data_IF_771040592092
#
_entry.id   IF_771040592092
#
_cell.length_a   1.000
_cell.length_b   1.000
_cell.length_c   1.000
_cell.angle_alpha   90.00
_cell.angle_beta   90.00
_cell.angle_gamma   90.00
#
_symmetry.space_group_name_H-M   'P 1'
#
loop_
_entity.id
_entity.type
_entity.pdbx_description
1 polymer ?
#
# COMPACT_ATOMS: atom_id res chain seq x y z
N UNK A 1 -12.04 -5.09 23.07
CA UNK A 1 -12.67 -4.02 23.29
C UNK A 1 -11.75 -2.66 23.10
N UNK A 2 -10.90 -2.69 23.34
CA UNK A 2 -9.68 -1.44 23.01
C UNK A 2 -9.81 -1.16 21.56
N UNK A 3 -9.61 -2.60 20.89
CA UNK A 3 -9.64 -2.73 19.29
C UNK A 3 -10.22 -2.10 18.28
N UNK A 4 -12.12 -2.70 18.65
CA UNK A 4 -13.41 -2.15 18.41
C UNK A 4 -13.43 -0.71 18.50
N UNK A 5 -13.32 0.23 19.90
CA UNK A 5 -12.86 1.39 20.28
C UNK A 5 -12.13 2.11 19.83
N UNK A 6 -11.14 1.78 19.49
CA UNK A 6 -9.89 2.51 18.49
C UNK A 6 -10.71 2.51 16.74
N UNK A 7 -11.17 1.43 16.30
CA UNK A 7 -11.84 1.39 15.32
C UNK A 7 -13.11 2.41 14.79
N UNK A 8 -13.96 2.36 15.64
CA UNK A 8 -15.30 2.98 15.60
C UNK A 8 -14.61 4.46 15.35
N UNK A 9 -13.84 4.80 16.65
CA UNK A 9 -13.42 6.63 16.47
C UNK A 9 -12.89 6.93 15.09
N UNK A 10 -11.80 5.88 14.79
CA UNK A 10 -11.06 5.85 13.20
C UNK A 10 -12.50 5.85 12.15
N UNK A 11 -13.33 4.63 12.55
CA UNK A 11 -14.51 5.05 11.14
C UNK A 11 -15.22 6.81 11.20
N UNK A 12 -15.59 7.07 12.72
CA UNK A 12 -15.76 8.69 12.54
C UNK A 12 -15.20 9.41 12.24
N UNK A 13 -13.56 9.44 12.56
CA UNK A 13 -12.43 10.21 12.14
C UNK A 13 -12.63 10.20 10.11
N UNK A 14 -12.96 9.21 9.93
CA UNK A 14 -12.74 9.14 8.24
C UNK A 14 -14.10 9.79 7.79
N UNK A 15 -15.07 9.08 8.16
CA UNK A 15 -16.33 10.28 8.16
C UNK A 15 -16.04 11.31 8.07
N UNK A 16 -16.03 11.91 9.16
CA UNK A 16 -15.91 13.28 9.51
C UNK A 16 -14.86 13.75 8.06
N UNK A 17 -13.49 13.38 7.67
CA UNK A 17 -13.22 13.62 7.19
C UNK A 17 -13.40 13.71 5.56
N UNK A 18 -14.57 12.87 4.97
CA UNK A 18 -14.99 12.59 4.30
C UNK A 18 -16.30 13.32 4.04
N UNK A 19 -16.56 13.77 4.66
CA UNK A 19 -17.84 14.76 4.64
C UNK A 19 -16.90 16.35 4.73
N UNK A 20 -15.93 16.47 5.12
CA UNK A 20 -14.96 17.94 4.62
C UNK A 20 -14.71 18.32 3.26
N UNK A 21 -14.52 16.91 2.91
CA UNK A 21 -13.65 16.31 1.22
C UNK A 21 -15.60 16.80 0.47
N UNK A 22 -16.38 16.93 0.82
CA UNK A 22 -17.65 16.95 0.08
C UNK A 22 -18.18 18.44 0.20
N UNK A 23 -17.89 19.25 1.23
CA UNK A 23 -18.22 20.30 1.48
C UNK A 23 -17.78 22.25 1.40
N UNK A 24 -16.46 21.79 1.35
CA UNK A 24 -15.47 22.62 1.33
C UNK A 24 -15.15 23.49 -0.22
N UNK A 25 -15.40 24.52 -0.35
CA UNK A 25 -14.43 25.78 -0.66
C UNK A 25 -14.01 26.16 0.50
N UNK A 26 -12.51 25.89 0.34
CA UNK A 26 -11.51 26.29 2.05
C UNK A 26 -10.81 26.92 1.36
N UNK A 27 -10.15 28.23 1.73
CA UNK A 27 -9.42 29.04 0.84
C UNK A 27 -7.69 28.44 1.13
N UNK A 28 -6.98 28.65 0.36
CA UNK A 28 -5.39 27.73 0.11
C UNK A 28 -4.82 27.89 1.54
N UNK A 29 -4.74 28.60 2.30
CA UNK A 29 -3.97 29.54 3.22
C UNK A 29 -3.99 28.32 4.39
N UNK A 30 -5.54 28.44 4.53
CA UNK A 30 -6.46 27.43 5.21
C UNK A 30 -5.95 25.84 5.28
N UNK A 31 -6.11 25.52 3.94
CA UNK A 31 -5.29 24.11 3.65
C UNK A 31 -4.18 23.52 4.42
N UNK A 32 -3.29 24.22 3.98
CA UNK A 32 -2.10 23.20 4.37
C UNK A 32 -1.76 23.22 6.22
N UNK A 33 -2.35 24.30 6.56
CA UNK A 33 -2.63 24.32 8.46
C UNK A 33 -3.43 22.88 8.54
N UNK A 34 -4.46 22.92 7.91
CA UNK A 34 -5.14 21.73 7.88
C UNK A 34 -4.57 20.31 8.04
N UNK A 35 -3.63 20.00 6.51
CA UNK A 35 -3.08 19.29 6.39
C UNK A 35 -2.18 18.96 7.50
N UNK A 36 -1.49 19.74 8.20
CA UNK A 36 -0.42 19.97 8.85
C UNK A 36 -1.26 19.69 10.22
N UNK A 37 -2.17 19.89 10.95
CA UNK A 37 -3.03 19.25 11.78
C UNK A 37 -3.10 18.42 11.19
N UNK A 38 -4.17 17.13 10.41
CA UNK A 38 -4.21 16.38 9.96
C UNK A 38 -3.47 15.41 10.05
N UNK A 39 -2.04 15.14 9.76
CA UNK A 39 -0.94 14.41 9.42
C UNK A 39 -0.91 14.47 11.14
N UNK A 40 -0.86 15.44 11.99
CA UNK A 40 -0.09 15.61 13.17
C UNK A 40 -1.22 14.58 14.25
N UNK A 41 -2.65 15.19 14.07
CA UNK A 41 -3.64 14.59 14.76
C UNK A 41 -3.45 13.22 14.35
N UNK A 42 -3.86 12.96 13.18
CA UNK A 42 -3.51 11.33 12.44
C UNK A 42 -2.20 10.27 13.65
N UNK A 43 -1.37 11.04 13.33
CA UNK A 43 0.17 10.40 14.26
C UNK A 43 -0.47 10.09 15.14
N UNK A 44 -0.85 11.34 15.92
CA UNK A 44 -0.78 11.27 17.61
C UNK A 44 -1.59 9.82 17.97
N UNK A 45 -3.28 9.80 17.18
CA UNK A 45 -4.04 8.73 17.20
C UNK A 45 -3.26 7.78 17.28
N UNK A 46 -2.49 7.14 16.10
CA UNK A 46 -1.92 5.89 15.78
C UNK A 46 -1.28 5.60 16.61
N UNK A 47 0.04 6.30 17.48
CA UNK A 47 0.66 6.71 18.52
C UNK A 47 0.10 5.55 20.24
N UNK A 48 -0.91 5.42 19.95
CA UNK A 48 -2.18 5.26 21.14
C UNK A 48 -2.70 4.14 20.62
N UNK A 49 -2.44 3.44 19.45
CA UNK A 49 -2.38 1.97 19.01
C UNK A 49 -2.77 0.48 20.18
N UNK A 50 -3.50 -0.33 20.38
CA UNK A 50 -3.09 -1.32 21.11
C UNK A 50 -1.87 -1.90 20.81
N UNK A 51 -1.17 -2.22 21.71
CA UNK A 51 0.32 -3.05 21.76
C UNK A 51 0.07 -4.18 21.48
N UNK A 52 -0.51 -4.83 21.83
CA UNK A 52 -0.99 -6.30 21.52
C UNK A 52 -1.66 -7.07 20.00
N UNK A 53 -1.44 -6.11 19.33
CA UNK A 53 -1.34 -6.50 18.14
C UNK A 53 0.37 -7.20 17.26
N UNK A 54 -0.09 -8.42 16.36
CA UNK A 54 0.59 -9.17 16.49
C UNK A 54 2.21 -8.53 16.24
N UNK A 55 1.49 -7.34 14.71
CA UNK A 55 2.63 -6.77 14.12
C UNK A 55 3.48 -5.74 15.32
N UNK A 56 2.83 -5.07 16.33
CA UNK A 56 2.90 -4.12 16.78
C UNK A 56 3.65 -4.79 17.94
N UNK A 57 3.02 -5.67 18.46
CA UNK A 57 4.07 -6.42 19.62
C UNK A 57 5.11 -6.81 19.59
N UNK A 58 5.38 -6.85 18.02
CA UNK A 58 6.65 -7.86 17.74
C UNK A 58 7.70 -6.44 17.07
N UNK A 59 7.28 -5.16 16.84
CA UNK A 59 8.29 -3.74 16.83
C UNK A 59 8.66 -3.23 17.81
N UNK A 60 7.40 -3.54 19.18
CA UNK A 60 7.70 -3.35 20.95
C UNK A 60 9.18 -4.50 21.41
N UNK A 61 8.80 -5.43 21.24
CA UNK A 61 9.87 -6.71 21.54
C UNK A 61 11.28 -6.44 20.75
N UNK A 62 11.60 -5.73 19.64
CA UNK A 62 12.25 -5.43 18.85
C UNK A 62 13.19 -4.01 19.85
N UNK A 63 12.31 -2.83 19.72
CA UNK A 63 12.58 -1.49 20.57
C UNK A 63 13.00 -1.95 21.63
N UNK A 64 12.44 -2.85 22.84
CA UNK A 64 12.76 -3.15 24.34
C UNK A 64 13.74 -4.06 23.96
N UNK A 65 14.67 -4.79 23.21
CA UNK A 65 16.01 -5.00 23.26
C UNK A 65 16.72 -4.51 23.96
N UNK A 66 17.55 -5.22 24.89
CA UNK A 66 19.10 -4.01 25.48
C UNK A 66 19.86 -4.00 24.28
N UNK A 67 19.90 -4.53 23.23
CA UNK A 67 21.05 -4.81 21.78
C UNK A 67 21.17 -3.02 21.36
N UNK A 68 22.30 -2.76 21.42
CA UNK A 68 22.45 -1.32 20.50
C UNK A 68 22.79 -1.43 19.22
N UNK A 69 22.59 -0.26 18.31
CA UNK A 69 22.99 -0.30 16.96
C UNK A 69 23.84 -1.05 16.16
N UNK A 70 25.55 -0.65 17.87
CA UNK A 70 26.29 -0.80 17.35
C UNK A 70 26.16 -2.59 16.91
N UNK A 71 25.47 -3.32 17.87
CA UNK A 71 25.53 -4.59 18.75
C UNK A 71 25.11 -5.36 17.37
N UNK A 72 23.61 -4.24 16.39
CA UNK A 72 23.09 -5.31 15.21
C UNK A 72 23.83 -5.11 14.31
N UNK A 73 24.73 -4.06 13.88
CA UNK A 73 25.96 -4.04 12.71
C UNK A 73 26.59 -5.22 12.53
N UNK A 74 27.16 -5.05 13.91
CA UNK A 74 28.41 -6.26 14.25
C UNK A 74 28.43 -7.67 14.14
N UNK A 75 27.27 -7.96 14.77
CA UNK A 75 26.66 -9.43 14.91
C UNK A 75 25.65 -10.18 13.69
N UNK A 76 25.35 -9.07 12.83
CA UNK A 76 24.18 -9.75 12.37
C UNK A 76 24.48 -8.96 10.70
N UNK A 77 24.35 -9.86 9.54
CA UNK A 77 24.71 -10.08 8.38
C UNK A 77 23.68 -8.96 8.07
N UNK A 78 23.88 -7.21 7.31
CA UNK A 78 23.26 -6.34 6.90
C UNK A 78 23.06 -6.96 5.56
N UNK A 79 22.44 -7.90 4.80
CA UNK A 79 22.29 -8.07 3.47
C UNK A 79 20.72 -7.61 3.29
N UNK A 80 20.21 -7.82 2.10
CA UNK A 80 18.96 -7.76 1.87
C UNK A 80 18.31 -9.35 2.07
N UNK A 81 17.03 -9.08 2.31
CA UNK A 81 16.22 -10.26 2.64
C UNK A 81 16.53 -10.92 4.47
N UNK A 82 17.43 -10.52 4.58
CA UNK A 82 18.22 -10.51 6.46
C UNK A 82 17.01 -10.43 7.54
N UNK A 83 16.83 -11.10 8.64
CA UNK A 83 15.49 -10.88 9.26
C UNK A 83 16.28 -11.03 11.08
N UNK A 84 16.05 -9.62 11.15
CA UNK A 84 16.71 -10.01 12.80
C UNK A 84 14.72 -9.86 14.02
N UNK A 85 14.76 -10.89 14.50
CA UNK A 85 13.47 -11.55 15.24
C UNK A 85 12.48 -11.26 14.32
N UNK A 86 12.85 -11.48 13.09
CA UNK A 86 11.50 -11.74 11.69
C UNK A 86 11.28 -10.42 11.32
N UNK A 87 11.78 -9.59 11.44
CA UNK A 87 12.01 -8.06 10.81
C UNK A 87 13.24 -7.87 9.91
N UNK A 88 12.77 -7.30 9.02
CA UNK A 88 13.89 -7.21 8.14
C UNK A 88 14.77 -6.12 8.51
N UNK A 89 16.02 -6.22 8.39
CA UNK A 89 17.67 -5.47 9.04
C UNK A 89 17.40 -4.29 8.71
N UNK A 90 16.82 -3.90 7.93
CA UNK A 90 17.07 -2.32 7.21
C UNK A 90 16.05 -1.18 7.92
N UNK A 91 14.90 -1.82 8.39
CA UNK A 91 13.95 -1.20 9.25
C UNK A 91 14.38 -1.82 10.56
N UNK A 92 14.76 -2.63 11.26
CA UNK A 92 15.47 -2.72 12.41
C UNK A 92 16.40 -2.03 12.87
N UNK A 93 17.59 -1.57 11.74
CA UNK A 93 18.61 -0.31 11.81
C UNK A 93 17.71 0.82 12.09
N UNK A 94 16.71 1.38 11.34
CA UNK A 94 16.07 2.84 11.70
C UNK A 94 15.36 2.32 12.83
N UNK A 95 14.98 1.80 13.44
CA UNK A 95 14.72 1.18 14.74
C UNK A 95 15.28 2.07 15.68
N UNK A 96 16.42 1.12 15.62
CA UNK A 96 17.32 1.27 16.97
C UNK A 96 18.11 3.05 16.50
N UNK A 97 18.32 3.27 15.74
CA UNK A 97 18.43 4.65 15.31
C UNK A 97 17.66 5.62 15.91
N UNK A 98 16.60 5.61 15.58
CA UNK A 98 15.39 6.62 16.04
C UNK A 98 15.45 6.06 18.05
N UNK A 99 16.16 5.03 18.72
CA UNK A 99 15.74 4.63 19.90
C UNK A 99 17.06 5.40 20.55
N UNK A 100 18.57 5.22 19.51
CA UNK A 100 19.54 5.65 20.00
C UNK A 100 19.26 7.67 20.46
N UNK A 101 18.06 8.16 19.88
CA UNK A 101 17.92 9.29 20.25
C UNK A 101 17.09 9.71 21.55
N UNK A 102 16.67 8.51 22.37
CA UNK A 102 15.83 8.70 23.60
C UNK A 102 14.95 9.01 23.43
N UNK A 103 13.81 8.27 22.27
CA UNK A 103 12.79 8.62 22.03
C UNK A 103 11.78 7.10 22.52
N UNK A 104 10.92 7.02 23.31
CA UNK A 104 10.10 6.07 23.55
C UNK A 104 9.43 5.29 22.52
N UNK A 105 8.79 4.28 22.47
CA UNK A 105 8.25 3.21 21.67
C UNK A 105 7.32 4.00 20.98
N UNK A 106 6.53 4.29 21.98
CA UNK A 106 5.40 5.56 21.48
C UNK A 106 5.60 6.55 20.61
N UNK A 107 6.79 7.65 20.93
CA UNK A 107 7.19 8.52 20.48
C UNK A 107 8.05 7.98 18.93
N UNK A 108 8.86 6.81 18.57
CA UNK A 108 9.02 6.41 17.65
C UNK A 108 7.86 5.89 16.59
N UNK A 109 6.37 5.23 17.12
CA UNK A 109 5.37 4.86 16.08
C UNK A 109 5.04 6.36 16.09
N UNK A 110 4.90 7.71 16.83
CA UNK A 110 4.23 8.99 15.91
C UNK A 110 5.33 9.40 15.25
N UNK A 111 7.03 9.43 15.34
CA UNK A 111 7.91 9.91 14.54
C UNK A 111 7.68 8.93 13.03
N UNK A 112 7.09 7.55 12.96
CA UNK A 112 7.43 6.52 11.82
C UNK A 112 5.98 7.20 11.10
N UNK A 113 4.61 7.44 11.89
CA UNK A 113 3.58 7.83 11.09
C UNK A 113 3.52 9.24 10.58
N UNK A 114 4.23 10.02 11.05
CA UNK A 114 4.72 11.64 10.63
C UNK A 114 5.34 11.55 8.97
N UNK A 115 6.16 10.68 9.28
CA UNK A 115 7.21 10.06 8.22
C UNK A 115 6.83 9.50 7.23
N UNK A 116 5.77 8.70 7.18
CA UNK A 116 5.00 7.69 6.80
C UNK A 116 3.77 8.09 5.88
N UNK A 117 2.87 8.63 6.35
CA UNK A 117 2.02 9.60 5.88
C UNK A 117 2.57 10.60 4.87
N UNK A 118 3.45 11.59 5.40
CA UNK A 118 4.40 12.66 4.49
C UNK A 118 4.49 12.27 3.65
N UNK A 119 5.37 11.11 3.30
CA UNK A 119 5.70 10.77 1.78
C UNK A 119 4.69 10.19 1.19
N UNK A 120 3.56 9.54 1.64
CA UNK A 120 2.55 9.37 0.97
C UNK A 120 1.80 9.78 0.06
N UNK A 121 1.50 11.13 1.09
CA UNK A 121 0.74 12.41 1.12
C UNK A 121 1.65 13.47 -0.67
N UNK A 122 2.95 13.14 -0.31
CA UNK A 122 3.65 13.62 -1.67
C UNK A 122 3.70 13.02 -2.81
N UNK A 123 4.14 11.77 -2.47
CA UNK A 123 3.98 10.68 -3.56
C UNK A 123 2.62 10.95 -4.52
N UNK A 124 1.61 10.41 -3.70
CA UNK A 124 -0.12 10.16 -4.47
C UNK A 124 -0.58 11.59 -4.69
N UNK A 125 0.14 12.84 -4.50
CA UNK A 125 -0.54 14.10 -4.52
C UNK A 125 0.43 14.23 -6.42
N UNK A 126 2.07 14.11 -6.08
CA UNK A 126 2.43 14.17 -6.88
C UNK A 126 2.02 13.11 -8.72
N UNK A 127 1.89 11.91 -8.21
CA UNK A 127 0.88 10.91 -9.48
C UNK A 127 -0.22 11.84 -10.18
N UNK A 128 -1.49 12.35 -8.77
CA UNK A 128 -2.45 13.10 -9.35
C UNK A 128 -2.06 13.96 -10.20
N UNK A 129 -0.82 15.11 -9.77
CA UNK A 129 -0.39 15.70 -10.69
C UNK A 129 0.32 15.34 -11.84
N UNK A 130 0.46 13.80 -12.50
CA UNK A 130 1.06 13.46 -13.15
C UNK A 130 0.58 12.92 -14.36
N UNK A 131 -1.12 12.58 -13.82
CA UNK A 131 -2.04 11.78 -14.64
C UNK A 131 -3.37 12.73 -14.71
N UNK A 132 -3.33 14.14 -14.54
CA UNK A 132 -4.45 14.89 -14.40
C UNK A 132 -4.26 15.13 -16.05
N UNK A 133 -5.80 16.07 -16.69
CA UNK A 133 -5.57 17.00 -17.84
C UNK A 133 -6.54 18.03 -17.70
N UNK A 134 -7.38 18.43 -16.76
CA UNK A 134 -8.09 19.64 -16.52
C UNK A 134 -8.02 20.41 -15.24
N UNK A 135 -7.92 19.42 -14.22
CA UNK A 135 -7.86 20.09 -12.91
C UNK A 135 -7.11 20.52 -11.98
N UNK A 136 -7.00 21.42 -11.01
CA UNK A 136 -6.18 21.20 -9.58
C UNK A 136 -6.53 20.43 -8.80
N UNK A 137 -4.80 19.19 -8.39
CA UNK A 137 -5.07 18.80 -7.46
C UNK A 137 -5.34 19.31 -6.42
N UNK A 138 -6.52 18.64 -4.96
CA UNK A 138 -6.17 19.47 -4.04
C UNK A 138 -5.43 18.54 -3.00
N UNK A 139 -4.27 18.76 -2.67
CA UNK A 139 -3.98 17.68 -1.78
C UNK A 139 -4.36 17.38 -0.59
N UNK A 140 -5.08 18.17 0.46
CA UNK A 140 -6.09 17.74 1.17
C UNK A 140 -6.64 16.54 1.03
N UNK A 141 -7.83 16.72 0.06
CA UNK A 141 -8.62 15.78 -0.50
C UNK A 141 -7.75 14.97 -0.94
N UNK A 142 -6.76 14.51 -1.58
CA UNK A 142 -5.82 13.66 -1.88
C UNK A 142 -5.53 12.64 -0.63
N UNK A 143 -4.83 13.34 0.10
CA UNK A 143 -4.17 13.00 1.63
C UNK A 143 -6.11 12.38 2.65
N UNK A 144 -7.00 12.96 2.99
CA UNK A 144 -8.01 12.22 3.31
C UNK A 144 -8.54 11.00 2.25
N UNK A 145 -8.31 10.92 0.84
CA UNK A 145 -9.17 9.83 0.32
C UNK A 145 -8.42 8.40 0.81
N UNK A 146 -6.68 9.26 0.96
CA UNK A 146 -5.66 8.16 0.67
C UNK A 146 -5.94 7.81 2.66
N UNK A 147 -6.40 8.08 3.35
CA UNK A 147 -6.11 7.92 4.87
C UNK A 147 -7.35 6.46 5.17
N UNK A 148 -8.46 7.31 4.31
CA UNK A 148 -10.16 6.13 4.14
C UNK A 148 -9.38 4.58 3.78
N UNK A 149 -8.79 5.11 1.94
CA UNK A 149 -8.46 3.73 1.81
C UNK A 149 -7.33 2.89 2.20
N UNK A 150 -6.27 3.26 2.85
CA UNK A 150 -4.97 2.74 2.91
C UNK A 150 -4.17 3.34 4.13
N UNK A 151 -4.17 4.41 4.37
CA UNK A 151 -3.49 5.23 4.90
C UNK A 151 -3.38 4.69 6.69
N UNK A 152 -4.86 4.78 7.11
CA UNK A 152 -4.76 3.85 8.27
C UNK A 152 -4.07 2.63 8.57
N UNK A 153 -4.25 1.72 7.68
CA UNK A 153 -3.58 0.48 7.68
C UNK A 153 -2.00 0.16 7.79
N UNK A 154 -1.57 1.23 6.66
CA UNK A 154 -0.21 1.19 6.21
C UNK A 154 0.61 2.21 7.39
N UNK A 155 -0.07 3.10 7.70
CA UNK A 155 0.43 3.84 9.02
C UNK A 155 0.19 3.62 10.68
N UNK A 156 -1.18 3.07 10.74
CA UNK A 156 -0.93 2.52 12.04
C UNK A 156 -0.46 0.76 12.50
N UNK A 157 -0.85 0.20 10.91
CA UNK A 157 -0.67 -1.47 11.45
C UNK A 157 0.58 -1.78 11.45
N UNK A 158 1.01 -1.65 10.11
CA UNK A 158 2.06 -2.33 8.87
C UNK A 158 2.96 -1.14 9.30
N UNK A 159 3.62 -0.71 10.22
CA UNK A 159 4.73 0.63 9.94
C UNK A 159 5.32 0.01 8.98
N UNK A 160 6.15 -0.59 8.81
CA UNK A 160 7.30 -1.04 7.61
C UNK A 160 6.85 -1.20 6.31
N UNK A 161 5.66 -1.64 6.48
CA UNK A 161 4.79 -2.17 4.74
C UNK A 161 4.80 -0.28 4.27
N UNK A 162 4.12 0.43 5.32
CA UNK A 162 3.26 1.82 4.97
C UNK A 162 4.93 2.43 4.45
N UNK A 163 5.99 2.79 5.65
CA UNK A 163 6.70 3.28 4.76
C UNK A 163 7.56 2.68 3.56
N UNK A 164 7.55 1.62 3.15
CA UNK A 164 8.14 1.00 1.92
C UNK A 164 6.87 1.30 0.48
N UNK A 165 5.68 1.26 0.90
CA UNK A 165 5.01 1.39 0.14
C UNK A 165 5.17 3.14 -0.65
N UNK A 166 5.14 3.90 0.41
CA UNK A 166 5.23 5.18 0.26
C UNK A 166 6.50 5.46 -0.52
N UNK A 167 7.63 5.01 -0.22
CA UNK A 167 8.71 4.96 -0.65
C UNK A 167 8.53 4.78 -2.18
N UNK A 168 7.96 3.39 -2.43
CA UNK A 168 7.64 3.12 -4.01
C UNK A 168 6.66 4.01 -4.51
N UNK A 169 5.44 4.49 -4.43
CA UNK A 169 4.45 5.59 -4.61
C UNK A 169 5.17 6.55 -5.18
N UNK A 170 6.31 7.33 -4.71
CA UNK A 170 7.41 8.50 -4.50
C UNK A 170 8.13 8.24 -6.33
N UNK A 171 8.77 7.10 -6.13
CA UNK A 171 9.58 6.11 -7.08
C UNK A 171 8.87 6.33 -8.44
N UNK A 172 7.57 5.74 -8.34
CA UNK A 172 6.25 5.97 -9.47
C UNK A 172 6.20 7.46 -9.75
N UNK A 173 6.07 8.45 -9.00
CA UNK A 173 5.73 9.28 -9.37
C UNK A 173 6.77 9.80 -9.99
N UNK A 174 7.99 10.11 -9.78
CA UNK A 174 9.35 10.50 -10.33
C UNK A 174 9.46 9.88 -11.81
N UNK A 175 9.42 9.05 -11.74
CA UNK A 175 9.36 8.06 -13.43
C UNK A 175 8.37 8.31 -14.28
N UNK A 176 7.55 9.20 -13.54
CA UNK A 176 6.15 9.92 -14.76
C UNK A 176 6.31 11.10 -15.54
N UNK A 177 7.46 11.74 -14.93
CA UNK A 177 7.72 12.95 -14.87
C UNK A 177 8.52 13.17 -16.20
N UNK A 178 8.43 14.47 -17.25
CA UNK A 178 9.28 14.65 -18.14
C UNK A 178 10.75 15.14 -18.07
N UNK A 179 11.15 14.88 -16.82
CA UNK A 179 12.58 15.22 -16.46
C UNK A 179 12.63 14.14 -15.65
N UNK A 180 13.16 12.62 -15.48
CA UNK A 180 12.87 11.67 -14.85
C UNK A 180 14.80 11.90 -13.94
N UNK A 181 14.86 11.46 -12.66
CA UNK A 181 16.03 11.92 -12.08
C UNK A 181 16.01 10.44 -11.60
N UNK A 182 16.97 9.58 -12.55
CA UNK A 182 17.04 8.11 -12.63
C UNK A 182 17.93 7.68 -10.82
N UNK A 183 18.87 8.58 -10.44
CA UNK A 183 19.08 8.57 -8.83
C UNK A 183 18.30 8.58 -7.89
N UNK A 184 17.27 9.17 -8.04
CA UNK A 184 16.60 9.38 -7.24
C UNK A 184 15.23 8.27 -6.84
N UNK A 185 14.87 7.59 -8.20
CA UNK A 185 13.96 6.74 -8.66
C UNK A 185 15.10 5.44 -7.46
N UNK A 186 16.07 5.25 -7.86
CA UNK A 186 17.03 4.23 -7.54
C UNK A 186 17.30 4.19 -6.14
N UNK A 187 17.77 5.31 -5.74
CA UNK A 187 17.89 5.79 -4.07
C UNK A 187 16.41 5.46 -3.24
N UNK A 188 14.91 5.71 -3.84
CA UNK A 188 13.86 5.39 -3.25
C UNK A 188 13.66 4.14 -3.49
N UNK A 189 13.44 3.48 -4.80
CA UNK A 189 13.55 1.87 -4.49
C UNK A 189 14.57 1.18 -3.72
N UNK A 190 15.68 1.57 -3.31
CA UNK A 190 16.51 1.02 -2.70
C UNK A 190 16.08 0.96 -0.87
N UNK A 191 15.84 2.29 -0.81
CA UNK A 191 15.07 2.39 0.43
C UNK A 191 13.73 2.04 1.19
N UNK A 192 13.32 1.36 0.08
CA UNK A 192 11.83 0.62 -0.11
C UNK A 192 12.19 -0.35 0.09
N UNK A 193 13.21 -1.12 -0.43
CA UNK A 193 13.81 -2.45 -0.30
C UNK A 193 14.32 -3.02 0.96
N UNK A 194 15.38 -2.16 1.47
CA UNK A 194 16.02 -1.53 2.51
C UNK A 194 14.93 -2.05 3.59
N UNK A 195 14.09 -1.14 3.93
CA UNK A 195 12.84 -0.79 4.92
C UNK A 195 11.77 -2.53 5.00
N UNK A 196 11.63 -3.15 3.50
CA UNK A 196 10.76 -4.09 3.88
C UNK A 196 10.88 -4.96 2.11
N UNK A 197 11.88 -6.34 2.55
CA UNK A 197 11.95 -7.10 1.15
C UNK A 197 11.10 -7.50 0.12
N UNK A 198 9.64 -7.30 0.44
CA UNK A 198 8.41 -6.80 -0.21
C UNK A 198 8.10 -5.82 -1.45
N UNK A 199 8.93 -4.56 -0.97
CA UNK A 199 8.87 -3.62 -1.23
C UNK A 199 10.06 -3.64 -2.67
N UNK A 200 10.41 -5.05 -3.52
CA UNK A 200 10.92 -5.17 -5.06
C UNK A 200 9.70 -4.88 -5.42
N UNK A 201 8.62 -5.32 -5.25
CA UNK A 201 7.59 -5.40 -6.05
C UNK A 201 6.96 -3.87 -6.38
N UNK A 202 7.71 -2.79 -6.04
CA UNK A 202 7.67 -1.24 -6.54
C UNK A 202 8.52 -0.93 -8.14
N UNK A 203 9.19 -2.22 -8.20
CA UNK A 203 9.57 -2.38 -9.65
C UNK A 203 8.70 -2.31 -10.63
N UNK A 204 7.90 -3.15 -10.53
CA UNK A 204 6.91 -3.05 -11.57
C UNK A 204 6.31 -2.07 -12.07
N UNK A 205 5.78 -1.55 -11.31
CA UNK A 205 4.80 0.19 -11.37
C UNK A 205 5.80 1.02 -12.14
N UNK A 206 6.94 0.62 -11.45
CA UNK A 206 8.09 1.95 -11.79
C UNK A 206 8.37 1.56 -13.58
N UNK A 207 8.78 -0.09 -13.55
CA UNK A 207 9.05 -0.13 -14.93
C UNK A 207 8.03 0.32 -16.05
N UNK A 208 6.65 -0.03 -15.61
CA UNK A 208 5.30 0.29 -16.83
C UNK A 208 5.13 2.07 -16.71
N UNK A 209 5.72 2.57 -15.65
CA UNK A 209 5.43 3.95 -15.75
C UNK A 209 6.71 4.51 -16.74
N UNK A 210 7.76 4.11 -16.50
CA UNK A 210 9.36 4.22 -17.24
C UNK A 210 8.84 3.87 -18.99
N UNK A 211 8.12 2.78 -18.94
CA UNK A 211 8.60 2.78 -20.45
C UNK A 211 7.38 3.08 -21.51
N UNK A 212 6.18 3.56 -20.52
CA UNK A 212 4.83 3.94 -21.40
C UNK A 212 4.37 3.11 -21.90
N UNK A 213 3.98 1.72 -21.39
CA UNK A 213 3.37 0.51 -21.66
C UNK A 213 2.03 0.67 -22.41
N UNK A 214 1.50 1.05 -23.68
CA UNK A 214 0.52 1.03 -24.36
C UNK A 214 -0.17 -0.13 -24.29
N UNK A 215 -0.85 -0.82 -22.74
CA UNK A 215 -2.19 -1.56 -23.32
C UNK A 215 -3.41 -0.96 -23.31
N UNK A 216 -4.15 -1.81 -24.27
CA UNK A 216 -5.25 -1.32 -24.40
C UNK A 216 -6.12 -1.78 -23.80
N UNK A 217 -7.38 -1.14 -23.25
CA UNK A 217 -8.19 -1.73 -22.01
C UNK A 217 -9.30 -2.76 -22.85
N UNK A 218 -9.38 -2.96 -23.88
CA UNK A 218 -9.68 -4.55 -24.04
C UNK A 218 -8.64 -5.59 -23.41
N UNK A 219 -7.83 -5.12 -23.54
CA UNK A 219 -5.79 -6.64 -23.25
C UNK A 219 -6.55 -6.46 -21.88
N UNK A 220 -6.39 -5.63 -21.32
CA UNK A 220 -6.72 -5.31 -19.43
C UNK A 220 -8.04 -5.98 -19.19
N UNK A 221 -8.72 -5.88 -19.98
CA UNK A 221 -10.24 -6.73 -20.15
C UNK A 221 -10.49 -8.14 -19.83
N UNK A 222 -9.67 -8.39 -21.22
CA UNK A 222 -9.52 -9.91 -21.15
C UNK A 222 -8.45 -10.45 -19.91
N UNK A 223 -7.44 -10.08 -19.45
CA UNK A 223 -6.59 -10.41 -18.35
C UNK A 223 -7.64 -10.46 -17.32
N UNK A 224 -8.81 -9.87 -16.76
CA UNK A 224 -9.32 -10.03 -15.54
C UNK A 224 -10.47 -10.65 -15.89
N UNK A 225 -10.79 -10.88 -16.80
CA UNK A 225 -11.71 -12.21 -17.43
C UNK A 225 -11.45 -13.37 -17.20
N UNK A 226 -9.62 -13.55 -17.39
CA UNK A 226 -8.87 -14.86 -17.31
C UNK A 226 -8.78 -14.51 -15.82
N UNK A 227 -8.53 -13.85 -14.79
CA UNK A 227 -8.78 -13.57 -13.41
C UNK A 227 -10.01 -14.04 -12.67
N UNK A 228 -10.86 -13.76 -13.23
CA UNK A 228 -12.75 -13.92 -13.08
C UNK A 228 -12.79 -15.53 -12.73
N UNK A 229 -12.49 -16.42 -13.96
CA UNK A 229 -12.31 -17.84 -14.43
C UNK A 229 -11.74 -18.61 -13.43
N UNK A 230 -10.43 -17.84 -13.02
CA UNK A 230 -9.47 -18.58 -12.00
C UNK A 230 -10.08 -18.60 -10.81
N UNK A 231 -10.69 -17.56 -10.35
CA UNK A 231 -11.49 -17.40 -8.92
C UNK A 231 -12.50 -18.27 -9.19
N UNK A 232 -13.08 -18.33 -10.00
CA UNK A 232 -14.44 -18.79 -10.67
C UNK A 232 -14.55 -20.77 -9.76
N UNK A 233 -13.20 -20.80 -10.58
CA UNK A 233 -12.70 -22.57 -10.61
C UNK A 233 -12.28 -22.69 -9.30
N UNK A 234 -11.83 -21.87 -8.65
CA UNK A 234 -10.75 -21.66 -7.76
C UNK A 234 -9.19 -22.62 -8.13
N UNK A 235 -9.03 -22.04 -9.54
CA UNK A 235 -7.93 -22.83 -9.90
C UNK A 235 -6.49 -22.59 -9.48
N UNK A 236 -6.15 -21.62 -8.50
CA UNK A 236 -5.23 -21.68 -7.58
C UNK A 236 -5.00 -22.27 -6.35
N UNK A 237 -5.79 -22.82 -5.84
CA UNK A 237 -5.95 -24.31 -5.05
C UNK A 237 -4.95 -25.23 -5.37
N UNK A 238 -5.43 -25.72 -6.74
CA UNK A 238 -4.65 -26.57 -7.66
C UNK A 238 -3.50 -26.37 -7.96
N UNK A 239 -2.77 -24.92 -8.46
CA UNK A 239 -1.64 -24.66 -9.18
C UNK A 239 -0.33 -24.21 -8.18
N UNK A 240 -1.06 -23.49 -7.11
CA UNK A 240 -0.27 -23.10 -5.86
C UNK A 240 0.37 -24.00 -5.32
N UNK A 241 -0.08 -25.05 -4.89
CA UNK A 241 0.66 -26.21 -4.42
C UNK A 241 1.80 -26.51 -5.05
N UNK A 242 1.49 -27.06 -6.54
CA UNK A 242 2.41 -27.38 -6.86
C UNK A 242 3.50 -26.35 -7.35
N UNK A 243 3.30 -25.18 -7.65
CA UNK A 243 4.17 -24.52 -7.74
C UNK A 243 5.24 -24.02 -6.27
N UNK A 244 4.37 -24.22 -5.02
CA UNK A 244 5.21 -24.31 -3.81
C UNK A 244 6.05 -25.24 -3.50
N UNK A 245 5.97 -26.45 -4.34
CA UNK A 245 6.52 -27.70 -4.06
C UNK A 245 7.50 -27.69 -5.22
N UNK A 246 7.72 -27.14 -5.96
CA UNK A 246 8.37 -26.72 -7.08
C UNK A 246 9.70 -25.61 -6.36
N UNK A 247 8.87 -24.95 -6.11
CA UNK A 247 9.98 -23.66 -5.61
C UNK A 247 10.41 -23.79 -4.23
N UNK A 248 9.61 -25.09 -3.10
CA UNK A 248 10.97 -26.17 -2.17
C UNK A 248 11.78 -26.68 -2.73
N UNK A 249 11.12 -27.38 -3.79
CA UNK A 249 12.57 -27.97 -4.43
C UNK A 249 13.94 -27.45 -4.76
N UNK A 250 13.66 -26.19 -5.51
CA UNK A 250 14.79 -25.31 -5.56
C UNK A 250 15.27 -24.44 -4.32
N UNK A 251 14.57 -24.40 -3.68
CA UNK A 251 14.90 -23.72 -2.36
C UNK A 251 15.59 -24.92 -1.47
N UNK A 252 15.15 -25.96 -1.25
CA UNK A 252 16.10 -26.84 -0.61
C UNK A 252 17.36 -26.88 -0.55
N UNK A 253 17.94 -26.24 -1.25
CA UNK A 253 19.55 -25.89 -1.23
C UNK A 253 19.81 -24.49 -0.19
N UNK A 254 18.78 -24.03 0.11
CA UNK A 254 18.82 -23.09 0.82
C UNK A 254 18.28 -22.99 1.89
N UNK A 255 18.38 -22.55 3.35
CA UNK A 255 17.90 -22.95 4.40
C UNK A 255 17.18 -21.97 4.73
N UNK A 256 16.07 -21.72 3.77
CA UNK A 256 14.98 -21.07 4.38
C UNK A 256 13.53 -22.20 4.57
N UNK A 257 13.83 -22.58 5.72
CA UNK A 257 13.03 -23.68 6.73
C UNK A 257 11.56 -23.08 6.71
N UNK A 258 11.45 -22.14 6.93
CA UNK A 258 10.28 -21.26 7.55
C UNK A 258 9.24 -20.91 6.04
N UNK A 259 9.49 -21.24 4.84
CA UNK A 259 8.02 -21.31 4.07
C UNK A 259 7.92 -22.33 3.86
N UNK A 260 8.14 -23.66 4.34
CA UNK A 260 7.36 -24.92 4.27
C UNK A 260 6.49 -24.77 5.06
N UNK A 261 6.26 -24.32 6.34
CA UNK A 261 5.28 -24.00 7.19
C UNK A 261 4.03 -23.35 6.87
N UNK A 262 4.55 -22.37 5.86
CA UNK A 262 3.33 -21.36 5.54
C UNK A 262 2.71 -22.19 3.92
N UNK A 263 3.20 -22.75 3.83
CA UNK A 263 2.32 -23.77 2.81
C UNK A 263 1.57 -24.86 3.12
N UNK A 264 2.12 -25.41 4.50
CA UNK A 264 0.86 -26.33 4.98
C UNK A 264 -0.41 -24.88 5.77
N UNK A 265 -0.44 -24.27 6.04
CA UNK A 265 -1.15 -23.52 6.48
C UNK A 265 -2.18 -22.88 5.54
N UNK A 266 -1.83 -23.15 4.11
CA UNK A 266 -2.73 -22.04 3.19
C UNK A 266 -4.25 -22.22 3.41
N UNK A 267 -4.94 -21.58 3.35
CA UNK A 267 -6.30 -21.39 3.28
C UNK A 267 -6.78 -21.61 1.72
N UNK A 268 -6.93 -22.15 1.17
CA UNK A 268 -7.32 -22.65 -0.38
C UNK A 268 -8.16 -22.51 -1.01
N UNK A 269 -9.32 -20.97 -0.24
CA UNK A 269 -10.15 -20.19 -0.80
C UNK A 269 -10.63 -19.11 -0.90
N UNK A 270 -11.00 -18.72 -2.09
CA UNK A 270 -10.91 -17.37 -2.41
C UNK A 270 -11.74 -16.56 -1.88
N UNK A 271 -10.93 -15.26 -0.82
CA UNK A 271 -11.64 -14.87 0.02
C UNK A 271 -12.91 -13.64 -0.40
N UNK A 272 -13.59 -12.82 0.54
CA UNK A 272 -14.62 -12.02 -0.15
C UNK A 272 -13.76 -10.98 -0.74
N UNK A 273 -12.88 -10.61 0.36
CA UNK A 273 -11.39 -9.43 0.09
C UNK A 273 -11.33 -9.75 -1.56
N UNK A 274 -10.68 -10.59 -2.02
CA UNK A 274 -9.96 -10.89 -3.26
C UNK A 274 -11.27 -10.66 -4.47
N UNK A 275 -12.54 -11.18 -4.11
CA UNK A 275 -13.23 -10.51 -4.80
C UNK A 275 -13.46 -9.61 -5.20
N UNK A 276 -13.85 -8.26 -4.00
CA UNK A 276 -14.01 -7.03 -3.91
C UNK A 276 -12.44 -6.06 -4.67
N UNK A 277 -11.52 -6.74 -4.51
CA UNK A 277 -10.33 -6.25 -5.50
C UNK A 277 -10.73 -6.34 -6.77
N UNK A 278 -11.18 -7.40 -7.12
CA UNK A 278 -10.97 -7.98 -8.54
C UNK A 278 -12.90 -6.96 -9.12
N UNK A 279 -13.61 -6.84 -8.48
CA UNK A 279 -14.71 -5.69 -8.80
C UNK A 279 -14.31 -4.89 -8.49
N UNK A 280 -13.27 -4.46 -8.23
CA UNK A 280 -12.77 -2.75 -7.93
C UNK A 280 -11.82 -2.59 -9.27
N UNK A 281 -11.01 -3.66 -9.73
CA UNK A 281 -10.26 -3.78 -10.36
C UNK A 281 -11.23 -3.68 -11.77
N UNK A 282 -12.07 -4.28 -11.90
CA UNK A 282 -13.41 -4.11 -13.45
C UNK A 282 -13.72 -2.81 -13.39
N UNK A 283 -14.22 -2.15 -12.33
CA UNK A 283 -14.92 -1.08 -11.87
C UNK A 283 -14.06 0.08 -12.77
N UNK A 284 -12.78 0.55 -12.13
CA UNK A 284 -11.57 1.21 -12.54
C UNK A 284 -10.88 1.19 -14.07
N UNK A 285 -10.98 -0.11 -14.66
CA UNK A 285 -10.62 -0.46 -15.57
C UNK A 285 -11.50 0.23 -16.78
N UNK A 286 -12.78 -0.23 -16.36
CA UNK A 286 -14.16 -0.15 -17.34
C UNK A 286 -14.77 1.35 -17.70
N UNK A 287 -15.11 1.80 -16.01
CA UNK A 287 -15.63 2.70 -16.05
C UNK A 287 -14.78 4.24 -16.13
N UNK A 288 -13.80 4.19 -16.36
CA UNK A 288 -12.76 5.27 -16.04
C UNK A 288 -12.40 5.35 -17.54
N UNK A 289 -12.83 6.83 -18.06
CA UNK A 289 -12.14 7.32 -19.33
C UNK A 289 -10.34 7.31 -19.19
N UNK A 290 -10.05 6.83 -20.26
CA UNK A 290 -8.51 6.71 -21.00
C UNK A 290 -8.13 7.84 -21.48
N UNK A 291 -8.10 9.09 -21.01
CA UNK A 291 -7.68 10.28 -22.22
C UNK A 291 -6.06 10.18 -22.25
N UNK A 292 -5.30 9.49 -21.59
CA UNK A 292 -4.28 9.62 -21.02
C UNK A 292 -3.57 8.39 -20.63
N UNK A 293 -2.52 8.00 -21.61
CA UNK A 293 -1.83 6.46 -21.24
C UNK A 293 -1.15 6.77 -20.22
N UNK A 294 -0.88 7.64 -19.36
CA UNK A 294 -0.51 7.50 -18.05
C UNK A 294 -1.38 6.90 -16.73
N UNK A 295 -2.57 6.77 -16.75
CA UNK A 295 -3.75 6.88 -16.03
C UNK A 295 -3.87 5.27 -16.20
N UNK A 296 -4.03 4.85 -17.69
CA UNK A 296 -3.87 3.40 -18.13
C UNK A 296 -2.27 2.71 -17.34
N UNK A 297 -1.45 3.07 -17.36
CA UNK A 297 0.01 2.47 -16.73
C UNK A 297 -0.29 2.39 -15.07
N UNK A 298 -1.25 3.39 -14.84
CA UNK A 298 -1.55 3.08 -13.35
C UNK A 298 -2.19 1.68 -12.99
N UNK A 299 -3.76 1.96 -14.03
CA UNK A 299 -4.51 0.61 -13.92
C UNK A 299 -3.95 -0.47 -14.23
N UNK A 300 -2.83 -0.53 -15.08
CA UNK A 300 -2.64 -1.72 -15.87
C UNK A 300 -1.03 -2.64 -14.29
N UNK A 301 -0.90 -1.39 -13.49
CA UNK A 301 0.08 -1.65 -12.07
C UNK A 301 -1.03 -2.56 -11.52
N UNK A 302 -2.26 -1.85 -11.26
CA UNK A 302 -3.20 -2.98 -10.34
C UNK A 302 -3.78 -4.33 -10.77
N UNK A 303 -3.51 -4.30 -12.26
CA UNK A 303 -3.93 -5.55 -12.90
C UNK A 303 -2.99 -6.74 -12.96
N UNK A 304 -1.72 -6.05 -13.17
CA UNK A 304 -0.67 -7.01 -12.28
C UNK A 304 -0.77 -7.54 -10.80
N UNK A 305 -1.25 -6.63 -9.83
CA UNK A 305 -1.50 -7.17 -8.66
C UNK A 305 -2.41 -8.43 -8.69
N UNK A 306 -3.53 -7.81 -9.55
CA UNK A 306 -4.46 -9.42 -9.80
C UNK A 306 -4.65 -10.48 -10.11
N UNK A 307 -3.20 -10.51 -11.13
CA UNK A 307 -2.51 -12.17 -12.02
C UNK A 307 -1.83 -12.25 -10.45
N UNK A 308 -1.00 -11.38 -10.17
CA UNK A 308 -0.29 -12.12 -8.68
C UNK A 308 -0.88 -12.84 -7.86
N UNK A 309 -2.50 -12.47 -7.23
CA UNK A 309 -3.36 -12.90 -6.16
C UNK A 309 -3.98 -14.13 -7.28
N UNK A 310 -3.84 -14.22 -8.03
CA UNK A 310 -4.19 -15.92 -8.61
C UNK A 310 -3.42 -17.02 -8.11
N UNK A 311 -2.19 -16.93 -8.22
CA UNK A 311 -0.91 -17.62 -7.42
C UNK A 311 -1.29 -17.48 -5.88
N UNK A 312 -1.25 -16.22 -5.35
CA UNK A 312 -1.07 -15.93 -3.93
C UNK A 312 -2.03 -15.77 -2.90
N UNK A 313 -3.38 -15.68 -3.59
CA UNK A 313 -5.04 -15.56 -2.32
C UNK A 313 -4.54 -17.00 -1.73
N UNK A 314 -4.23 -18.36 -1.51
CA UNK A 314 -4.35 -19.17 -0.80
C UNK A 314 -3.35 -19.12 0.48
N UNK A 315 -2.60 -18.18 0.10
CA UNK A 315 -1.41 -17.39 1.23
C UNK A 315 -1.99 -15.98 1.73
N UNK A 316 -2.86 -16.08 2.69
CA UNK A 316 -3.47 -14.92 3.37
C UNK A 316 -2.90 -13.94 3.88
N UNK A 317 -1.17 -13.71 4.07
CA UNK A 317 -0.22 -12.52 4.09
C UNK A 317 -0.01 -12.45 2.90
N UNK A 318 -0.11 -13.25 1.44
CA UNK A 318 0.18 -12.21 0.46
C UNK A 318 -0.99 -11.07 0.00
N UNK A 319 -1.81 -11.59 0.75
CA UNK A 319 -3.03 -10.69 0.05
C UNK A 319 -2.47 -9.08 0.57
N UNK A 320 -1.49 -9.55 1.44
CA UNK A 320 -0.51 -7.72 1.83
C UNK A 320 0.01 -7.69 0.59
N UNK A 321 0.38 -8.30 -0.01
CA UNK A 321 1.72 -8.11 -0.86
C UNK A 321 0.96 -7.36 -2.49
N UNK A 322 -0.01 -7.91 -2.69
CA UNK A 322 -1.07 -6.98 -3.84
C UNK A 322 -0.94 -5.27 -3.44
N UNK A 323 -1.38 -5.12 -2.30
CA UNK A 323 -1.76 -3.91 -1.97
C UNK A 323 -0.79 -2.69 -2.36
N UNK A 324 1.00 -3.46 -2.43
CA UNK A 324 1.89 -2.38 -3.36
C UNK A 324 1.37 -2.09 -4.77
N UNK A 325 0.80 -2.72 -5.47
CA UNK A 325 0.07 -2.47 -6.45
C UNK A 325 -1.22 -1.92 -6.90
N UNK A 326 -1.95 -1.93 -5.90
CA UNK A 326 -3.19 -1.62 -5.48
C UNK A 326 -3.42 -0.20 -5.06
N UNK A 327 -2.62 -0.12 -4.26
CA UNK A 327 -2.16 1.40 -4.01
C UNK A 327 -2.83 2.12 -4.77
N UNK A 328 -2.61 2.47 -6.22
CA UNK A 328 -2.18 3.04 -7.30
C UNK A 328 -3.81 3.43 -8.10
N UNK A 329 -4.97 2.29 -7.15
CA UNK A 329 -6.30 2.86 -7.06
C UNK A 329 -6.63 4.16 -6.82
N UNK A 330 -6.12 4.92 -5.08
CA UNK A 330 -6.03 5.98 -4.51
C UNK A 330 -6.26 7.16 -5.86
N UNK A 331 -4.78 7.21 -6.62
CA UNK A 331 -5.20 8.69 -7.62
C UNK A 331 -5.91 8.27 -8.80
N UNK A 332 -5.87 7.04 -9.00
CA UNK A 332 -7.01 6.85 -10.16
C UNK A 332 -8.43 7.13 -10.07
N UNK A 333 -8.85 6.97 -8.96
CA UNK A 333 -10.37 7.24 -8.12
C UNK A 333 -10.22 8.89 -8.00
N UNK A 334 -9.20 9.37 -7.42
CA UNK A 334 -9.01 10.54 -7.18
C UNK A 334 -9.66 11.78 -8.60
N UNK A 335 -9.07 10.97 -9.63
CA UNK A 335 -8.62 12.09 -10.81
C UNK A 335 -10.09 11.82 -11.11
N UNK A 336 -10.66 11.11 -11.28
CA UNK A 336 -11.69 10.47 -11.96
C UNK A 336 -12.97 11.50 -11.06
N UNK A 337 -12.95 11.29 -9.75
CA UNK A 337 -13.97 11.84 -8.88
C UNK A 337 -14.06 13.50 -9.56
N UNK A 338 -12.50 14.06 -9.42
CA UNK A 338 -12.39 15.93 -9.99
C UNK A 338 -12.82 15.94 -11.18
N UNK A 339 -12.32 14.92 -12.26
CA UNK A 339 -12.36 15.52 -13.89
C UNK A 339 -14.09 15.14 -14.38
N UNK A 340 -14.76 14.14 -13.76
CA UNK A 340 -16.01 14.00 -14.18
C UNK A 340 -17.17 14.71 -13.57
N UNK A 341 -17.18 15.68 -12.78
CA UNK A 341 -18.39 16.05 -12.19
C UNK A 341 -19.44 16.20 -12.74
N UNK A 342 -19.43 16.25 -13.89
CA UNK A 342 -20.83 16.91 -14.72
C UNK A 342 -21.17 14.88 -15.56
N UNK A 343 -20.34 14.02 -15.58
CA UNK A 343 -20.86 12.38 -16.23
C UNK A 343 -20.84 11.73 -15.25
N UNK A 344 -22.26 11.49 -14.79
CA UNK A 344 -22.40 10.82 -13.82
C UNK A 344 -22.17 9.45 -13.59
N UNK A 345 -22.21 8.74 -14.79
CA UNK A 345 -21.54 7.18 -14.52
C UNK A 345 -20.14 6.89 -14.20
N UNK A 346 -19.05 7.65 -14.02
CA UNK A 346 -17.78 7.67 -13.98
C UNK A 346 -17.83 8.27 -12.43
N UNK A 347 -18.59 9.11 -12.54
CA UNK A 347 -18.49 9.61 -10.80
C UNK A 347 -18.93 8.47 -9.74
N UNK A 348 -20.27 7.87 -9.99
CA UNK A 348 -20.86 7.07 -9.28
C UNK A 348 -19.71 5.68 -9.84
N UNK A 349 -19.23 5.27 -10.68
CA UNK A 349 -18.01 4.41 -10.49
C UNK A 349 -16.86 4.23 -9.22
N UNK A 350 -16.21 5.77 -9.66
CA UNK A 350 -15.58 6.34 -8.66
C UNK A 350 -16.09 5.96 -7.00
N UNK A 351 -16.83 6.67 -6.74
CA UNK A 351 -17.60 6.50 -5.57
C UNK A 351 -17.99 4.75 -4.55
N UNK A 352 -18.28 3.89 -6.24
CA UNK A 352 -18.81 2.67 -5.65
C UNK A 352 -16.85 2.17 -5.31
N UNK A 353 -16.25 1.99 -6.20
CA UNK A 353 -14.63 2.40 -5.85
C UNK A 353 -14.34 2.34 -4.78
N UNK A 354 -14.51 3.50 -4.65
CA UNK A 354 -14.04 4.31 -3.08
C UNK A 354 -14.92 3.38 -1.94
N UNK A 355 -16.38 2.91 -2.05
CA UNK A 355 -16.92 2.06 -0.93
C UNK A 355 -16.33 0.88 -0.86
N UNK A 356 -16.22 0.02 -2.08
CA UNK A 356 -15.66 -0.88 -2.08
C UNK A 356 -14.19 -0.87 -1.22
N UNK A 357 -13.24 0.09 -1.51
CA UNK A 357 -12.03 0.17 -0.86
C UNK A 357 -12.17 -0.26 0.82
N UNK A 358 -13.21 0.76 1.54
CA UNK A 358 -13.49 0.76 2.40
C UNK A 358 -13.74 -1.05 3.18
N UNK A 359 -14.69 -1.48 2.16
CA UNK A 359 -15.04 -2.62 2.73
C UNK A 359 -14.08 -3.47 2.54
N UNK A 360 -13.12 -2.90 1.55
CA UNK A 360 -11.24 -4.16 1.83
C UNK A 360 -10.98 -4.32 3.18
N UNK A 361 -10.99 -2.80 3.05
CA UNK A 361 -9.88 -2.29 4.40
C UNK A 361 -10.72 -3.12 5.81
N UNK A 362 -11.85 -2.95 5.76
CA UNK A 362 -12.46 -3.15 7.04
C UNK A 362 -12.23 -4.55 7.44
N UNK A 363 -12.31 -5.50 6.05
CA UNK A 363 -12.59 -7.28 6.13
C UNK A 363 -10.64 -7.42 5.99
N UNK A 364 -9.78 -6.73 5.73
CA UNK A 364 -8.62 -6.63 5.87
C UNK A 364 -8.32 -6.96 7.81
N UNK A 365 -9.01 -6.41 8.37
CA UNK A 365 -8.84 -5.77 9.69
C UNK A 365 -9.18 -6.74 10.78
N UNK A 366 -10.53 -7.79 10.12
CA UNK A 366 -11.52 -8.32 10.99
C UNK A 366 -10.95 -9.83 10.42
#
# INVERSE_FOLDING_TARGET
>A
MTYNIFFCVFILFSIFTYMMLLNGKISVKHKRLLLLIFVVSSSFFVSFKPMEVKDTARYLEVFGSNHSLQYIINNYDVRYGNRYMGLDIGFVLYMFFIKGLGITFRGFVFVNSIISLTIFIVGINSLCNEIKTKVNVDILRVAMLFMIMYGFHYSAIVLRGGLSIGLGICAVAESMKKKKKLWLIILLLALSMSVQSMGLLNIIPVFICMRDIRISRKNAMIVLTFVFVWFLFNIGSIVTPVIAQLLLRFLSWSPLVGFSTKVNDADYRVGLRDWLMWIISVILIYFSEDKNNRKMNLKMSMTCGMVLLCFGYPFRAFSRVVDYLFVYSVPVIYVNMEEHKRNSVTRYAALLATLGMIAIQVVAIY
#
